data_IF_254102986057
#
_entry.id   IF_254102986057
#
_cell.length_a   1.000
_cell.length_b   1.000
_cell.length_c   1.000
_cell.angle_alpha   90.00
_cell.angle_beta   90.00
_cell.angle_gamma   90.00
#
_symmetry.space_group_name_H-M   'P 1'
#
loop_
_entity.id
_entity.type
_entity.pdbx_description
1 polymer ?
#
# COMPACT_ATOMS: atom_id res chain seq x y z
N UNK A 1 1.59 14.92 -25.26
CA UNK A 1 2.62 15.45 -24.54
C UNK A 1 3.47 16.77 -25.45
N UNK A 2 3.88 17.18 -24.35
CA UNK A 2 3.98 18.81 -24.66
C UNK A 2 5.38 18.72 -25.00
N UNK A 3 6.13 19.55 -25.90
CA UNK A 3 7.77 19.41 -26.18
C UNK A 3 8.68 19.48 -24.68
N UNK A 4 9.57 18.96 -24.80
CA UNK A 4 10.91 18.57 -23.80
C UNK A 4 11.33 20.16 -23.69
N UNK A 5 12.16 20.23 -22.50
CA UNK A 5 13.51 20.99 -22.68
C UNK A 5 14.35 20.89 -23.92
N UNK A 6 15.03 21.96 -24.26
CA UNK A 6 15.74 21.83 -25.16
C UNK A 6 17.17 20.52 -25.02
N UNK A 7 17.55 21.24 -23.54
CA UNK A 7 18.79 20.38 -23.07
C UNK A 7 18.52 18.68 -23.01
N UNK A 8 17.59 18.43 -23.13
CA UNK A 8 16.51 17.26 -22.69
C UNK A 8 16.00 16.86 -24.00
N UNK A 9 15.53 17.78 -24.54
CA UNK A 9 15.02 17.01 -26.21
C UNK A 9 16.60 16.45 -26.60
N UNK A 10 17.46 17.38 -27.01
CA UNK A 10 18.76 17.26 -27.69
C UNK A 10 19.33 15.85 -27.22
N UNK A 11 19.38 15.58 -25.71
CA UNK A 11 20.06 14.79 -25.15
C UNK A 11 19.27 12.84 -25.44
N UNK A 12 17.70 13.64 -25.71
CA UNK A 12 17.02 12.16 -26.27
C UNK A 12 16.80 12.03 -27.24
N UNK A 13 17.58 13.08 -28.02
CA UNK A 13 17.63 12.44 -30.10
C UNK A 13 18.48 12.20 -29.97
N UNK A 14 19.76 12.55 -29.42
CA UNK A 14 21.18 12.34 -29.78
C UNK A 14 21.33 10.27 -29.02
N UNK A 15 20.25 9.72 -29.02
CA UNK A 15 19.86 8.30 -28.47
C UNK A 15 19.36 7.39 -29.52
N UNK A 16 20.95 6.70 -30.18
CA UNK A 16 20.43 6.14 -31.40
C UNK A 16 19.81 4.75 -31.09
N UNK A 17 20.00 4.20 -29.57
CA UNK A 17 19.49 2.82 -29.44
C UNK A 17 18.01 3.31 -28.62
N UNK A 18 17.75 4.62 -29.28
CA UNK A 18 16.26 4.94 -27.70
C UNK A 18 16.87 5.05 -26.51
N UNK A 19 15.79 5.60 -25.46
CA UNK A 19 15.72 5.82 -24.32
C UNK A 19 15.09 4.96 -23.28
N UNK A 20 15.50 4.71 -22.34
CA UNK A 20 14.83 3.80 -21.40
C UNK A 20 14.49 5.23 -20.01
N UNK A 21 13.09 5.16 -19.97
CA UNK A 21 12.74 6.27 -18.69
C UNK A 21 12.62 5.41 -17.02
N UNK A 22 13.16 5.06 -16.40
CA UNK A 22 13.58 4.56 -14.94
C UNK A 22 12.35 5.87 -14.12
N UNK A 23 11.46 5.66 -13.61
CA UNK A 23 10.39 5.83 -12.55
C UNK A 23 10.47 5.49 -11.03
N UNK A 24 10.61 5.13 -10.38
CA UNK A 24 9.10 5.01 -8.72
C UNK A 24 8.71 6.12 -8.86
N UNK A 25 8.09 7.20 -8.71
CA UNK A 25 6.83 7.83 -8.70
C UNK A 25 7.43 8.81 -7.24
N UNK A 26 6.62 9.24 -7.13
CA UNK A 26 6.92 10.38 -5.84
C UNK A 26 6.38 9.72 -4.46
N UNK A 27 6.00 8.66 -4.45
CA UNK A 27 5.51 7.53 -3.23
C UNK A 27 6.76 7.04 -2.86
N UNK A 28 7.91 6.59 -3.40
CA UNK A 28 9.23 5.60 -3.72
C UNK A 28 10.39 6.92 -3.70
N UNK A 29 10.81 7.62 -2.53
CA UNK A 29 11.37 8.65 -2.36
C UNK A 29 12.90 7.64 -2.49
N UNK A 30 13.18 6.47 -1.53
CA UNK A 30 14.33 6.03 -1.46
C UNK A 30 13.59 4.52 -1.97
N UNK A 31 16.04 4.54 -2.43
CA UNK A 31 15.85 2.83 -2.70
C UNK A 31 16.97 2.34 -1.89
N UNK A 32 16.60 1.55 -1.33
CA UNK A 32 18.18 0.74 -0.54
C UNK A 32 19.58 0.62 -1.43
N UNK A 33 20.91 0.90 -1.21
CA UNK A 33 21.92 1.29 -1.60
C UNK A 33 22.18 -0.54 -2.72
N UNK A 34 21.63 -1.33 -1.93
CA UNK A 34 21.78 -2.36 -2.95
C UNK A 34 21.17 -3.02 -4.23
N UNK A 35 20.11 -2.04 -3.71
CA UNK A 35 18.99 -2.03 -4.79
C UNK A 35 19.34 -1.13 -6.09
N UNK A 36 19.57 -0.12 -5.65
CA UNK A 36 20.28 1.20 -6.58
C UNK A 36 21.30 0.69 -7.42
N UNK A 37 22.56 0.17 -6.25
CA UNK A 37 23.79 -0.54 -7.26
C UNK A 37 22.72 -1.65 -8.28
N UNK A 38 22.30 -2.21 -7.98
CA UNK A 38 21.88 -3.64 -8.92
C UNK A 38 21.13 -3.07 -10.49
N UNK A 39 20.22 -1.81 -10.20
CA UNK A 39 19.59 -1.55 -10.76
C UNK A 39 20.85 -0.96 -11.80
N UNK A 40 22.06 0.04 -11.57
CA UNK A 40 22.76 1.14 -12.14
C UNK A 40 23.52 -0.12 -12.68
N UNK A 41 24.26 -1.41 -12.31
CA UNK A 41 24.87 -2.22 -13.19
C UNK A 41 23.88 -2.90 -14.37
N UNK A 42 23.03 -3.39 -14.23
CA UNK A 42 22.11 -3.49 -15.15
C UNK A 42 21.66 -2.87 -16.32
N UNK A 43 21.67 -1.13 -16.00
CA UNK A 43 21.46 0.15 -16.65
C UNK A 43 22.70 0.40 -17.30
N UNK A 44 23.56 0.00 -16.85
CA UNK A 44 24.88 0.46 -17.10
C UNK A 44 25.40 -0.64 -18.63
N UNK A 45 25.00 -2.07 -18.46
CA UNK A 45 24.93 -2.63 -19.54
C UNK A 45 23.58 -2.54 -20.87
N UNK A 46 22.88 -1.73 -21.32
CA UNK A 46 22.21 -1.63 -22.01
C UNK A 46 22.65 -0.48 -22.87
N UNK A 47 22.20 -0.90 -24.38
CA UNK A 47 22.53 0.17 -25.21
C UNK A 47 21.77 1.52 -25.41
N UNK A 48 21.14 1.11 -24.83
CA UNK A 48 19.78 2.28 -24.96
C UNK A 48 20.21 3.61 -23.98
N UNK A 49 20.32 4.97 -24.07
CA UNK A 49 20.37 6.05 -22.74
C UNK A 49 19.53 5.68 -21.81
N UNK A 50 19.59 5.69 -20.75
CA UNK A 50 18.89 5.69 -19.83
C UNK A 50 18.55 6.88 -18.65
N UNK A 51 17.25 7.30 -18.86
CA UNK A 51 16.91 8.92 -17.79
C UNK A 51 16.53 8.18 -17.01
N UNK A 52 16.91 8.07 -15.91
CA UNK A 52 16.30 7.92 -14.41
C UNK A 52 16.30 9.33 -13.14
N UNK A 53 14.73 9.04 -12.71
CA UNK A 53 14.63 9.95 -11.87
C UNK A 53 15.01 9.36 -10.51
N UNK A 54 15.93 9.78 -9.77
CA UNK A 54 16.24 9.06 -8.97
C UNK A 54 16.90 10.28 -7.47
N UNK A 55 16.15 10.16 -5.92
CA UNK A 55 17.10 10.83 -5.03
C UNK A 55 17.84 10.01 -4.35
N UNK A 56 18.97 10.73 -3.52
CA UNK A 56 20.22 10.53 -2.56
C UNK A 56 21.35 10.20 -3.43
N UNK A 57 22.43 9.13 -3.19
CA UNK A 57 23.59 8.94 -3.34
C UNK A 57 23.85 8.49 -4.89
N UNK A 58 24.57 8.96 -5.60
CA UNK A 58 24.81 8.42 -7.17
C UNK A 58 25.65 6.92 -6.73
N UNK A 59 24.84 5.80 -7.00
CA UNK A 59 25.09 4.96 -7.11
C UNK A 59 26.59 4.43 -8.37
N UNK A 60 27.62 3.60 -7.47
CA UNK A 60 29.33 3.52 -7.78
C UNK A 60 28.83 3.00 -9.28
N UNK A 61 28.13 1.78 -9.35
CA UNK A 61 28.05 1.18 -10.96
C UNK A 61 27.07 1.88 -12.05
N UNK A 62 26.82 3.11 -11.99
CA UNK A 62 26.54 4.10 -12.60
C UNK A 62 27.10 4.15 -13.95
N UNK A 63 26.27 3.69 -15.09
CA UNK A 63 27.20 3.43 -16.73
C UNK A 63 27.23 4.88 -17.28
N UNK A 64 27.96 5.56 -17.90
CA UNK A 64 28.30 6.66 -18.80
C UNK A 64 27.02 6.76 -19.98
N UNK A 65 26.02 5.68 -19.89
CA UNK A 65 24.77 5.63 -20.53
C UNK A 65 23.51 6.65 -19.90
N UNK A 66 24.00 6.41 -18.65
CA UNK A 66 22.76 7.17 -17.51
C UNK A 66 23.33 8.49 -17.37
N UNK A 67 21.80 9.05 -17.04
CA UNK A 67 21.87 10.71 -16.89
C UNK A 67 20.55 10.79 -15.47
N UNK A 68 21.10 10.77 -14.64
CA UNK A 68 20.09 10.85 -13.02
C UNK A 68 19.25 12.60 -12.91
N UNK A 69 18.53 12.36 -12.94
CA UNK A 69 17.66 13.67 -12.58
C UNK A 69 16.79 13.73 -11.35
N UNK A 70 16.75 14.47 -10.36
CA UNK A 70 15.55 14.48 -9.68
C UNK A 70 14.18 14.76 -10.22
N UNK A 71 13.88 15.13 -10.60
CA UNK A 71 12.80 15.67 -11.45
C UNK A 71 12.58 15.47 -13.55
N UNK A 72 11.27 14.79 -13.56
CA UNK A 72 11.57 14.55 -15.25
C UNK A 72 10.31 15.30 -15.93
N UNK A 73 9.93 15.20 -16.76
CA UNK A 73 8.64 15.31 -17.13
C UNK A 73 8.07 14.27 -18.13
N UNK A 74 7.76 13.10 -16.97
CA UNK A 74 8.01 12.00 -17.24
C UNK A 74 6.42 11.75 -18.22
N UNK A 75 5.21 11.93 -18.39
CA UNK A 75 4.31 12.30 -19.14
C UNK A 75 5.00 12.20 -20.85
N UNK A 76 5.78 14.03 -21.07
CA UNK A 76 5.85 14.01 -21.95
C UNK A 76 7.23 13.27 -22.56
N UNK A 77 8.18 12.96 -21.73
CA UNK A 77 9.26 11.47 -22.39
C UNK A 77 8.62 10.31 -23.19
N UNK A 78 7.33 9.96 -21.82
CA UNK A 78 6.79 8.46 -22.26
C UNK A 78 5.91 8.84 -23.80
N UNK A 79 5.87 10.50 -24.26
CA UNK A 79 5.12 10.23 -25.39
C UNK A 79 6.51 10.59 -26.42
N UNK A 80 7.65 10.46 -26.63
CA UNK A 80 8.66 11.06 -27.12
C UNK A 80 9.02 9.54 -27.73
N UNK A 81 8.84 9.86 -29.06
CA UNK A 81 9.35 8.34 -30.40
C UNK A 81 10.80 7.67 -30.07
N UNK A 82 11.67 8.65 -29.41
CA UNK A 82 13.01 7.58 -28.79
C UNK A 82 13.13 6.66 -27.89
N UNK A 83 11.50 6.80 -26.60
CA UNK A 83 11.37 6.11 -26.00
C UNK A 83 10.99 5.18 -26.22
N UNK A 84 12.05 3.71 -25.68
CA UNK A 84 11.48 2.73 -25.98
C UNK A 84 11.06 1.61 -24.76
N UNK A 85 11.20 1.83 -23.52
CA UNK A 85 10.76 1.28 -22.19
C UNK A 85 10.22 2.09 -21.29
N UNK A 86 9.94 1.78 -20.33
CA UNK A 86 9.19 2.44 -19.05
C UNK A 86 9.98 1.64 -17.72
N UNK A 87 10.90 1.78 -16.91
CA UNK A 87 10.67 1.06 -15.58
C UNK A 87 10.18 1.44 -14.26
N UNK A 88 9.53 1.09 -14.10
CA UNK A 88 8.72 1.82 -12.85
C UNK A 88 8.70 0.79 -11.55
N UNK A 89 8.06 1.31 -10.40
CA UNK A 89 7.15 0.71 -9.61
C UNK A 89 5.82 0.08 -9.57
N UNK A 90 5.13 0.58 -10.63
CA UNK A 90 3.60 -0.38 -11.08
C UNK A 90 2.51 0.67 -10.69
N UNK A 91 3.33 2.06 -10.24
CA UNK A 91 2.06 3.07 -9.66
C UNK A 91 1.26 3.23 -10.39
N UNK A 92 0.16 3.72 -10.50
CA UNK A 92 -1.42 3.69 -11.36
C UNK A 92 -1.23 4.53 -12.47
N UNK A 93 -1.23 5.75 -12.06
CA UNK A 93 -1.03 7.00 -13.08
C UNK A 93 0.75 7.36 -13.88
N UNK A 94 1.50 6.12 -13.40
CA UNK A 94 2.79 6.27 -14.35
C UNK A 94 2.21 5.29 -15.29
N UNK A 95 2.00 3.94 -14.88
CA UNK A 95 0.84 2.52 -15.57
C UNK A 95 -0.11 3.46 -17.07
N UNK A 96 -0.84 4.23 -16.64
CA UNK A 96 -1.86 5.26 -17.41
C UNK A 96 -0.68 5.57 -18.09
N UNK A 97 -0.23 6.18 -18.02
CA UNK A 97 0.87 7.56 -19.00
C UNK A 97 1.68 6.24 -20.39
N UNK A 98 2.19 5.70 -19.25
CA UNK A 98 2.69 4.52 -20.41
C UNK A 98 1.84 3.28 -21.51
N UNK A 99 0.53 3.56 -20.84
CA UNK A 99 -0.53 2.99 -21.70
C UNK A 99 -1.06 3.94 -22.70
N UNK A 100 -1.10 5.28 -21.97
CA UNK A 100 -1.30 6.31 -23.04
C UNK A 100 -0.42 6.59 -24.14
N UNK A 101 1.00 6.31 -24.09
CA UNK A 101 1.73 6.50 -24.92
C UNK A 101 2.23 5.52 -25.65
N UNK A 102 1.22 4.23 -25.37
CA UNK A 102 2.02 2.84 -25.70
C UNK A 102 3.45 2.58 -25.67
N UNK A 103 3.86 2.68 -24.73
CA UNK A 103 5.14 2.68 -24.10
C UNK A 103 5.75 0.91 -23.22
N UNK A 104 6.06 -0.13 -23.88
CA UNK A 104 6.19 -1.13 -22.74
C UNK A 104 6.98 -0.82 -21.41
N UNK A 105 6.63 -1.40 -20.47
CA UNK A 105 7.01 -1.61 -18.72
C UNK A 105 7.59 -2.77 -18.78
N UNK A 106 8.98 -2.45 -17.75
CA UNK A 106 9.75 -3.60 -16.72
C UNK A 106 8.91 -2.91 -15.65
N UNK A 107 8.59 -3.47 -14.23
CA UNK A 107 8.34 -3.15 -13.15
C UNK A 107 8.42 -4.16 -12.32
N UNK A 108 8.92 -3.81 -11.18
CA UNK A 108 9.04 -3.87 -9.88
C UNK A 108 8.12 -3.34 -8.49
N UNK A 109 7.29 -3.97 -8.36
CA UNK A 109 6.15 -3.37 -7.42
C UNK A 109 6.73 -3.52 -6.28
N UNK A 110 6.30 -2.59 -5.04
CA UNK A 110 6.89 -2.31 -3.90
C UNK A 110 5.80 -3.10 -2.95
N UNK A 111 4.58 -2.38 -2.84
CA UNK A 111 3.84 -2.59 -1.62
C UNK A 111 2.00 -2.47 -2.42
N UNK A 112 1.20 -2.66 -1.61
CA UNK A 112 0.03 -2.45 -2.12
C UNK A 112 -0.52 -2.94 -3.39
N UNK A 113 -1.26 -1.98 -4.07
CA UNK A 113 -1.81 -2.02 -5.53
C UNK A 113 -0.78 -2.07 -6.85
N UNK A 114 0.39 -1.85 -6.24
CA UNK A 114 1.53 -2.17 -7.73
C UNK A 114 1.56 -2.78 -8.15
N UNK A 115 1.50 -4.28 -6.88
CA UNK A 115 1.58 -5.96 -7.53
C UNK A 115 0.57 -6.23 -8.81
N UNK A 116 -1.08 -5.95 -8.20
CA UNK A 116 -2.05 -5.97 -8.63
C UNK A 116 -2.03 -5.45 -10.51
N UNK A 117 -1.67 -4.03 -9.88
CA UNK A 117 -1.62 -3.52 -11.34
C UNK A 117 -0.55 -3.94 -12.63
N UNK A 118 0.66 -4.24 -11.92
CA UNK A 118 2.16 -5.20 -12.67
C UNK A 118 1.81 -6.41 -13.07
N UNK A 119 0.93 -7.30 -12.31
CA UNK A 119 0.11 -8.67 -12.90
C UNK A 119 -0.51 -8.65 -13.87
N UNK A 120 -1.61 -7.49 -14.34
CA UNK A 120 -2.17 -6.80 -15.48
C UNK A 120 -1.88 -6.48 -16.26
N UNK A 121 -0.80 -5.99 -16.15
CA UNK A 121 0.04 -5.39 -17.53
C UNK A 121 0.99 -6.40 -17.86
N UNK A 122 1.38 -7.20 -17.07
CA UNK A 122 1.97 -8.45 -17.61
C UNK A 122 1.33 -9.48 -18.03
N UNK A 123 -0.07 -9.71 -17.94
CA UNK A 123 -1.22 -10.91 -18.41
C UNK A 123 -1.89 -10.02 -19.57
N UNK A 124 -1.54 -8.72 -19.56
CA UNK A 124 -2.04 -8.01 -20.80
C UNK A 124 -0.93 -7.80 -22.13
N UNK A 125 0.20 -8.55 -22.20
CA UNK A 125 1.21 -8.76 -22.94
C UNK A 125 2.24 -7.68 -22.76
N UNK A 126 1.63 -6.36 -22.10
CA UNK A 126 2.78 -4.96 -21.98
C UNK A 126 4.13 -4.83 -21.70
N UNK A 127 4.07 -5.59 -20.68
CA UNK A 127 5.25 -5.69 -19.82
C UNK A 127 6.06 -6.82 -19.23
N UNK A 128 6.71 -6.80 -18.45
CA UNK A 128 7.67 -7.97 -17.40
C UNK A 128 7.48 -6.84 -15.94
N UNK A 129 6.96 -8.03 -14.95
CA UNK A 129 6.64 -7.96 -13.80
C UNK A 129 7.94 -8.76 -13.12
N UNK A 130 8.89 -7.95 -12.15
CA UNK A 130 10.66 -9.16 -11.57
C UNK A 130 9.83 -8.77 -9.98
N UNK A 131 10.28 -9.99 -9.62
CA UNK A 131 9.73 -9.72 -7.62
C UNK A 131 11.40 -9.16 -7.41
N UNK A 132 11.16 -7.91 -6.61
CA UNK A 132 12.03 -6.33 -5.92
C UNK A 132 12.84 -6.83 -5.09
N UNK A 133 12.52 -8.21 -4.47
CA UNK A 133 13.25 -9.14 -3.43
C UNK A 133 14.23 -9.99 -3.59
N UNK A 134 13.94 -10.33 -4.93
CA UNK A 134 14.76 -12.26 -5.60
C UNK A 134 14.99 -11.40 -6.88
N UNK A 135 14.96 -10.63 -7.66
CA UNK A 135 15.78 -10.43 -8.47
C UNK A 135 17.36 -10.03 -8.93
N UNK A 136 17.88 -10.38 -9.69
CA UNK A 136 19.49 -10.57 -9.85
C UNK A 136 19.54 -9.21 -10.93
N UNK A 137 20.67 -8.58 -11.01
CA UNK A 137 21.31 -7.82 -12.06
C UNK A 137 20.63 -8.33 -13.08
N UNK A 138 21.11 -9.81 -13.61
CA UNK A 138 20.71 -10.23 -15.15
C UNK A 138 19.39 -10.48 -15.24
N UNK A 139 18.59 -10.28 -14.23
CA UNK A 139 17.06 -10.43 -14.85
C UNK A 139 16.22 -8.83 -14.90
N UNK A 140 17.10 -8.21 -14.50
CA UNK A 140 16.49 -6.18 -14.62
C UNK A 140 17.10 -6.35 -16.05
N UNK A 141 18.42 -6.52 -16.17
CA UNK A 141 19.04 -6.65 -17.99
C UNK A 141 18.22 -7.59 -18.83
N UNK A 142 18.02 -8.44 -18.62
CA UNK A 142 17.14 -9.66 -19.44
C UNK A 142 15.84 -8.94 -19.54
N UNK A 143 15.17 -8.35 -18.71
CA UNK A 143 13.96 -7.95 -18.83
C UNK A 143 13.85 -6.67 -19.70
N UNK A 144 14.70 -5.90 -19.36
CA UNK A 144 15.08 -4.40 -20.27
C UNK A 144 15.14 -4.85 -21.68
N UNK A 145 16.23 -5.97 -21.99
CA UNK A 145 16.74 -6.01 -23.78
C UNK A 145 15.38 -6.65 -24.15
N UNK A 146 14.29 -7.51 -23.28
CA UNK A 146 13.55 -8.37 -23.44
C UNK A 146 12.48 -7.53 -24.28
N UNK A 147 12.14 -6.29 -23.52
CA UNK A 147 10.93 -5.60 -24.03
C UNK A 147 11.44 -4.41 -24.77
N UNK A 148 12.80 -4.56 -25.32
CA UNK A 148 13.22 -2.90 -26.46
C UNK A 148 13.39 -3.47 -27.52
N UNK A 149 13.74 -5.09 -27.26
CA UNK A 149 14.12 -6.02 -28.43
C UNK A 149 12.71 -6.85 -29.11
N UNK A 150 11.81 -7.31 -28.21
CA UNK A 150 10.83 -8.19 -28.67
C UNK A 150 9.48 -7.27 -29.42
N UNK A 151 9.49 -7.16 -30.54
CA UNK A 151 8.28 -5.94 -30.84
C UNK A 151 7.08 -6.36 -30.37
N UNK A 152 6.85 -7.92 -29.94
CA UNK A 152 5.52 -7.74 -29.14
C UNK A 152 4.78 -7.13 -28.19
N UNK A 153 5.56 -6.28 -27.53
CA UNK A 153 5.37 -5.81 -26.05
C UNK A 153 5.19 -4.45 -26.71
N UNK A 154 5.88 -3.37 -28.02
CA UNK A 154 5.48 -2.80 -28.21
C UNK A 154 4.13 -2.35 -28.97
N UNK A 155 3.84 -3.60 -29.96
CA UNK A 155 2.96 -4.03 -30.52
C UNK A 155 1.41 -3.80 -29.63
N UNK A 156 1.63 -4.61 -28.54
CA UNK A 156 0.40 -5.08 -27.16
C UNK A 156 0.45 -3.54 -26.84
N UNK A 157 1.49 -2.54 -26.37
CA UNK A 157 1.23 -1.58 -25.81
C UNK A 157 0.89 -0.35 -26.71
N UNK A 158 1.16 -0.72 -28.34
CA UNK A 158 0.07 0.29 -29.29
C UNK A 158 -1.27 0.17 -29.27
N UNK A 159 -1.79 -1.20 -29.08
CA UNK A 159 -2.74 -1.85 -28.68
C UNK A 159 -3.57 -1.69 -28.28
N UNK A 160 -3.08 -1.24 -26.46
CA UNK A 160 -3.64 -1.17 -25.39
C UNK A 160 -3.96 0.36 -25.42
N UNK A 161 -2.95 1.18 -25.71
CA UNK A 161 -2.68 2.41 -26.14
C UNK A 161 -4.11 3.01 -27.10
N UNK A 162 -4.27 2.11 -28.25
CA UNK A 162 -5.46 2.66 -28.95
C UNK A 162 -7.00 2.35 -28.26
N UNK A 163 -6.98 1.19 -27.56
CA UNK A 163 -8.12 0.80 -26.71
C UNK A 163 -8.38 1.82 -25.86
N UNK A 164 -7.38 2.47 -24.67
CA UNK A 164 -7.03 3.49 -24.28
C UNK A 164 -7.72 4.88 -24.43
N UNK A 165 -6.92 5.18 -25.74
CA UNK A 165 -7.49 6.74 -26.36
C UNK A 165 -9.23 6.67 -26.70
N UNK A 166 -9.86 5.20 -27.30
CA UNK A 166 -11.04 5.17 -28.09
C UNK A 166 -11.55 5.17 -26.38
N UNK A 167 -12.32 6.78 -26.84
CA UNK A 167 -13.44 6.88 -25.82
C UNK A 167 -15.07 7.71 -26.33
N UNK A 168 -15.96 7.15 -26.16
CA UNK A 168 -16.43 7.59 -26.70
C UNK A 168 -17.01 9.48 -26.46
N UNK A 169 -16.63 10.44 -25.70
CA UNK A 169 -16.88 11.96 -24.94
C UNK A 169 -14.81 12.25 -25.29
N UNK A 170 -14.82 13.45 -26.09
CA UNK A 170 -13.42 13.58 -25.60
C UNK A 170 -13.60 14.43 -23.97
N UNK A 171 -12.56 14.24 -23.33
CA UNK A 171 -12.53 14.79 -21.95
C UNK A 171 -12.93 15.84 -21.24
N UNK A 172 -12.45 16.77 -22.20
CA UNK A 172 -13.44 17.89 -21.99
C UNK A 172 -15.18 17.82 -21.81
N UNK A 173 -15.37 17.11 -22.90
CA UNK A 173 -16.98 17.21 -22.65
C UNK A 173 -17.61 16.41 -22.15
N UNK A 174 -17.07 15.20 -21.49
CA UNK A 174 -17.26 14.69 -20.56
C UNK A 174 -16.84 14.94 -18.90
N UNK A 175 -16.32 15.79 -19.26
CA UNK A 175 -16.41 16.77 -17.59
C UNK A 175 -17.61 17.91 -17.84
N UNK A 176 -17.77 18.72 -18.81
CA UNK A 176 -18.98 19.35 -18.81
C UNK A 176 -20.29 18.36 -18.40
N UNK A 177 -20.30 17.67 -19.45
CA UNK A 177 -21.73 16.36 -19.03
C UNK A 177 -21.38 15.99 -17.78
N UNK A 178 -20.44 15.92 -16.84
CA UNK A 178 -20.76 15.38 -15.36
C UNK A 178 -21.27 16.99 -14.20
N UNK A 179 -20.93 17.73 -14.98
CA UNK A 179 -21.17 19.25 -14.39
C UNK A 179 -22.22 19.56 -14.73
N UNK A 180 -22.99 19.37 -15.75
CA UNK A 180 -24.08 19.60 -16.22
C UNK A 180 -25.21 18.19 -15.42
N UNK A 181 -25.26 17.27 -15.18
CA UNK A 181 -25.23 16.40 -14.86
C UNK A 181 -25.53 16.94 -13.24
N UNK A 182 -24.80 16.74 -12.40
CA UNK A 182 -24.82 16.84 -10.95
C UNK A 182 -25.90 18.44 -10.58
N UNK A 183 -25.64 19.21 -11.69
CA UNK A 183 -26.66 20.98 -11.57
C UNK A 183 -27.97 20.27 -12.13
N UNK A 184 -28.37 19.79 -12.78
CA UNK A 184 -29.65 19.19 -13.21
C UNK A 184 -30.21 17.77 -12.51
N UNK A 185 -29.79 17.46 -11.22
CA UNK A 185 -29.78 16.54 -10.15
C UNK A 185 -29.68 17.40 -9.02
N UNK A 186 -29.82 18.19 -8.81
CA UNK A 186 -29.62 19.53 -7.95
C UNK A 186 -28.46 19.21 -6.68
N UNK A 187 -27.18 18.75 -7.20
CA UNK A 187 -26.15 18.20 -6.26
C UNK A 187 -26.06 16.47 -6.55
N UNK A 188 -26.99 15.82 -7.17
CA UNK A 188 -26.55 14.28 -7.30
C UNK A 188 -26.35 13.73 -5.97
N UNK A 189 -27.38 13.97 -5.12
CA UNK A 189 -26.92 13.15 -3.52
C UNK A 189 -26.73 11.73 -3.62
N UNK A 190 -27.94 11.18 -4.99
CA UNK A 190 -27.49 9.43 -4.78
C UNK A 190 -25.93 9.32 -5.26
N UNK A 191 -24.92 9.69 -6.11
CA UNK A 191 -23.93 9.58 -6.10
C UNK A 191 -22.64 10.39 -5.47
N UNK A 192 -23.36 10.94 -4.08
CA UNK A 192 -22.39 10.80 -2.64
C UNK A 192 -22.63 9.51 -2.07
N UNK A 193 -21.34 9.22 -1.47
CA UNK A 193 -20.77 8.30 -0.35
C UNK A 193 -22.07 8.51 0.77
N UNK A 194 -22.34 7.88 1.33
CA UNK A 194 -23.01 8.02 2.62
C UNK A 194 -22.09 8.10 3.70
N UNK A 195 -20.81 7.57 3.49
CA UNK A 195 -20.13 8.70 4.51
C UNK A 195 -19.77 10.06 5.11
N UNK A 196 -20.67 10.63 4.11
CA UNK A 196 -20.83 12.34 4.26
C UNK A 196 -21.69 12.26 5.62
N UNK A 197 -23.01 11.58 5.48
CA UNK A 197 -24.29 11.72 6.42
C UNK A 197 -24.35 10.64 7.63
N UNK A 198 -23.43 9.83 7.97
CA UNK A 198 -23.00 9.62 8.90
C UNK A 198 -22.99 10.09 10.44
N UNK A 199 -23.19 9.61 11.42
CA UNK A 199 -22.75 10.07 12.87
C UNK A 199 -21.90 9.60 13.03
N UNK A 200 -20.77 10.39 14.03
CA UNK A 200 -19.33 10.19 14.07
C UNK A 200 -19.29 8.75 15.03
N UNK A 201 -20.32 8.45 15.91
CA UNK A 201 -20.51 7.29 16.46
C UNK A 201 -20.51 6.26 15.87
N UNK A 202 -21.32 5.98 14.60
CA UNK A 202 -21.35 5.10 13.35
C UNK A 202 -20.69 5.02 12.27
N UNK A 203 -19.86 6.17 12.02
CA UNK A 203 -18.31 6.19 11.87
C UNK A 203 -17.33 5.21 12.63
N UNK A 204 -17.10 5.10 13.80
CA UNK A 204 -16.48 4.66 14.54
C UNK A 204 -16.93 3.59 14.98
N UNK A 205 -18.03 2.75 14.66
CA UNK A 205 -18.88 1.50 15.32
C UNK A 205 -19.22 1.62 17.13
N UNK A 206 -19.28 2.50 17.71
CA UNK A 206 -18.58 2.93 19.07
C UNK A 206 -19.78 1.59 19.94
N UNK A 207 -21.28 1.57 18.94
CA UNK A 207 -22.25 0.75 19.68
C UNK A 207 -21.36 -0.45 19.41
N UNK A 208 -21.04 -1.05 18.58
CA UNK A 208 -20.49 -2.69 18.10
C UNK A 208 -19.05 -3.14 19.79
N UNK A 209 -18.58 -1.96 19.22
CA UNK A 209 -17.42 -1.49 20.24
C UNK A 209 -17.52 -1.52 21.53
N UNK A 210 -18.97 -1.26 22.51
CA UNK A 210 -19.55 -1.33 23.23
C UNK A 210 -20.07 -2.67 23.82
N UNK A 211 -20.46 -3.36 22.77
CA UNK A 211 -21.12 -4.00 22.59
C UNK A 211 -20.24 -5.58 22.76
N UNK A 212 -18.87 -5.21 22.16
CA UNK A 212 -18.23 -6.67 22.25
C UNK A 212 -17.39 -6.41 23.45
N UNK A 213 -16.83 -5.04 23.93
CA UNK A 213 -15.94 -4.92 25.29
C UNK A 213 -17.18 -5.29 26.52
N UNK A 214 -18.24 -5.19 26.67
CA UNK A 214 -19.37 -5.98 27.29
C UNK A 214 -18.94 -7.57 26.97
N UNK A 215 -19.29 -7.92 26.07
CA UNK A 215 -19.24 -9.75 25.84
C UNK A 215 -17.77 -10.30 26.61
N UNK A 216 -16.86 -9.77 26.42
CA UNK A 216 -15.19 -9.65 26.44
C UNK A 216 -15.78 -9.64 28.19
N UNK A 217 -16.07 -8.86 28.42
CA UNK A 217 -15.86 -7.89 30.30
C UNK A 217 -17.19 -9.57 30.83
N UNK A 218 -17.97 -9.50 30.44
CA UNK A 218 -19.03 -10.61 31.09
C UNK A 218 -18.41 -12.31 30.90
N UNK A 219 -17.64 -12.36 29.79
CA UNK A 219 -17.02 -13.85 29.50
C UNK A 219 -15.83 -14.49 30.65
N UNK A 220 -14.65 -13.02 30.40
CA UNK A 220 -13.83 -12.66 31.49
C UNK A 220 -14.74 -12.90 33.19
N UNK A 221 -15.70 -12.38 33.36
CA UNK A 221 -16.46 -12.95 34.73
C UNK A 221 -17.04 -13.63 35.07
N UNK A 222 -17.48 -14.51 34.31
CA UNK A 222 -18.23 -15.81 34.65
C UNK A 222 -16.89 -16.90 34.29
N UNK A 223 -15.84 -16.65 33.54
CA UNK A 223 -14.74 -17.29 33.98
C UNK A 223 -13.83 -17.21 35.32
N UNK A 224 -13.90 -16.41 35.65
CA UNK A 224 -13.30 -16.05 36.82
C UNK A 224 -14.03 -16.75 37.88
N UNK A 225 -15.62 -16.21 37.93
CA UNK A 225 -16.49 -16.84 38.85
C UNK A 225 -16.54 -18.66 38.69
N UNK A 226 -16.33 -18.86 37.71
CA UNK A 226 -16.22 -20.62 37.81
C UNK A 226 -14.79 -20.98 37.95
N UNK A 227 -13.98 -20.48 37.69
CA UNK A 227 -12.40 -20.85 38.36
C UNK A 227 -12.53 -20.93 40.11
N UNK A 228 -13.11 -19.41 40.56
CA UNK A 228 -13.60 -19.47 41.93
C UNK A 228 -14.25 -20.91 42.63
N UNK A 229 -15.18 -20.97 42.09
CA UNK A 229 -16.25 -22.31 42.13
C UNK A 229 -15.72 -23.27 42.51
N UNK A 230 -14.64 -23.59 41.34
CA UNK A 230 -13.72 -24.98 41.11
C UNK A 230 -13.11 -24.89 42.02
N UNK A 231 -11.95 -24.03 42.31
CA UNK A 231 -11.01 -23.89 43.56
C UNK A 231 -11.62 -23.94 44.82
N UNK A 232 -13.06 -23.30 45.37
CA UNK A 232 -13.68 -23.57 46.53
C UNK A 232 -14.13 -25.04 46.63
N UNK A 233 -14.45 -25.50 45.59
CA UNK A 233 -15.12 -26.96 45.52
C UNK A 233 -13.90 -28.17 45.87
N UNK A 234 -12.42 -27.94 45.59
CA UNK A 234 -11.17 -28.55 45.51
C UNK A 234 -10.40 -28.36 47.05
N UNK A 235 -10.86 -27.15 47.16
CA UNK A 235 -9.99 -26.98 48.49
C UNK A 235 -11.35 -27.77 49.73
N UNK A 236 -10.32 -28.62 50.17
CA UNK A 236 -11.41 -29.10 51.56
C UNK A 236 -11.66 -28.18 52.66
N UNK A 237 -13.05 -27.90 53.05
CA UNK A 237 -13.57 -27.46 54.19
C UNK A 237 -13.16 -27.85 55.46
N UNK A 238 -12.06 -26.83 56.09
CA UNK A 238 -11.41 -27.09 57.62
C UNK A 238 -12.82 -27.16 57.98
N UNK A 239 -12.48 -28.78 58.44
CA UNK A 239 -13.39 -29.35 59.83
C UNK A 239 -12.89 -28.53 61.26
N UNK A 240 -13.95 -27.89 61.77
CA UNK A 240 -13.61 -27.54 63.35
C UNK A 240 -13.73 -28.68 64.30
N UNK A 241 -12.56 -29.20 64.68
CA UNK A 241 -12.59 -29.95 65.31
C UNK A 241 -13.13 -29.04 66.95
N UNK A 242 -14.14 -29.60 67.45
CA UNK A 242 -14.13 -29.22 68.94
C UNK A 242 -13.36 -29.66 70.01
N UNK A 243 -12.53 -28.50 70.74
CA UNK A 243 -11.75 -28.85 72.32
C UNK A 243 -12.83 -28.67 73.13
N UNK A 244 -12.84 -29.76 73.63
CA UNK A 244 -13.87 -29.67 75.03
C UNK A 244 -12.34 -29.22 75.99
N UNK A 245 -12.71 -27.79 76.59
CA UNK A 245 -11.55 -27.44 78.12
C UNK A 245 -12.33 -28.29 79.35
N UNK A 246 -11.46 -28.35 79.98
CA UNK A 246 -11.52 -28.81 81.45
C UNK A 246 -12.02 -28.27 82.78
N UNK A 247 -13.16 -28.06 83.60
CA UNK A 247 -13.80 -27.40 84.24
C UNK A 247 -12.99 -26.93 85.11
N UNK A 248 -13.50 -25.63 85.32
CA UNK A 248 -12.93 -25.38 86.80
C UNK A 248 -14.70 -24.45 87.20
N UNK A 249 -15.18 -25.06 88.29
CA UNK A 249 -16.59 -24.05 89.39
C UNK A 249 -15.72 -22.92 90.17
N UNK A 250 -16.79 -22.03 90.16
CA UNK A 250 -16.86 -20.86 91.53
C UNK A 250 -18.11 -20.68 91.16
N UNK A 251 -19.26 -20.94 92.37
CA UNK A 251 -19.99 -19.58 92.26
C UNK A 251 -19.25 -19.09 93.63
N UNK A 252 -19.80 -17.82 94.70
CA UNK A 252 -21.70 -17.46 94.83
C UNK A 252 -21.59 -15.73 94.78
N UNK A 253 -22.18 -15.20 94.37
CA UNK A 253 -23.80 -15.27 93.88
C UNK A 253 -24.09 -13.38 93.93
N UNK A 254 -25.23 -13.18 93.02
CA UNK A 254 -25.72 -11.72 93.29
C UNK A 254 -27.58 -11.94 93.05
N UNK A 255 -27.92 -11.90 93.93
CA UNK A 255 -29.46 -11.53 94.35
C UNK A 255 -29.20 -11.23 96.34
N UNK A 256 -29.93 -10.47 96.60
CA UNK A 256 -31.08 -9.22 96.11
C UNK A 256 -31.75 -8.16 97.29
N UNK A 257 -31.60 -6.62 97.26
CA UNK A 257 -32.29 -5.60 98.05
C UNK A 257 -31.64 -5.98 99.24
N UNK A 258 -32.06 -4.45 100.13
CA UNK A 258 -33.12 -3.96 100.37
C UNK A 258 -32.11 -2.49 100.84
N UNK A 259 -32.98 -1.16 100.46
CA UNK A 259 -33.14 -0.13 101.00
C UNK A 259 -31.92 1.23 101.41
N UNK A 260 -32.71 2.01 101.48
CA UNK A 260 -32.06 3.38 101.83
C UNK A 260 -30.84 4.24 102.23
N UNK A 261 -31.12 5.57 101.15
CA UNK A 261 -30.60 6.27 101.25
C UNK A 261 -28.87 6.67 100.19
#
# INVERSE_FOLDING_TARGET
ANPLPEDLATWVESAHSGVAVISFGAGVKHLSDDLAEKLAAAFARLPQKVLWRYFGKKPRCLGNNTKLMEWIPQNDLLGHPNVKAFFSHGGLNGIFESIYHGVPVVGIPFFGDHYDIMTRVHAKGMGIFLSWNSMTEEDIYQAMVRVTTHSRYKKQALHLSKLHRDQPLHPVNRTIYWIEYVLRHHGANHLRPALYDISFYQYYLLDVLALVTLGVALTCYCSLKLVRKLKRNILPRKVKSSHSRNGFKNGKLVSTNKKQK
#
